data_IF_501178559520
#
_entry.id   IF_501178559520
#
_cell.length_a   1.000
_cell.length_b   1.000
_cell.length_c   1.000
_cell.angle_alpha   90.00
_cell.angle_beta   90.00
_cell.angle_gamma   90.00
#
_symmetry.space_group_name_H-M   'P 1'
#
loop_
_entity.id
_entity.type
_entity.pdbx_description
1 polymer ?
#
# COMPACT_ATOMS: atom_id res chain seq x y z
N UNK A 1 10.53 -28.92 -20.85
CA UNK A 1 10.60 -28.16 -20.39
C UNK A 1 10.63 -27.01 -21.38
N UNK A 2 10.08 -26.02 -20.58
CA UNK A 2 9.71 -24.77 -21.58
C UNK A 2 10.89 -23.39 -21.37
N UNK A 3 11.13 -23.05 -22.11
CA UNK A 3 11.83 -21.49 -22.03
C UNK A 3 10.88 -20.48 -21.98
N UNK A 4 11.88 -19.41 -21.21
CA UNK A 4 10.88 -17.99 -21.59
C UNK A 4 11.64 -17.28 -22.86
N UNK A 5 10.23 -16.95 -23.39
CA UNK A 5 10.72 -16.38 -24.80
C UNK A 5 11.40 -15.16 -24.60
N UNK A 6 12.05 -14.51 -26.04
CA UNK A 6 12.60 -13.03 -25.82
C UNK A 6 11.39 -12.14 -25.80
N UNK A 7 10.97 -11.21 -25.01
CA UNK A 7 9.77 -10.30 -25.15
C UNK A 7 10.72 -9.09 -26.18
N UNK A 8 10.02 -8.39 -27.49
CA UNK A 8 10.46 -7.04 -27.65
C UNK A 8 9.73 -5.70 -26.62
N UNK A 9 8.39 -6.07 -26.16
CA UNK A 9 7.58 -5.14 -25.20
C UNK A 9 7.42 -5.54 -24.04
N UNK A 10 7.34 -4.70 -23.02
CA UNK A 10 6.40 -4.96 -21.62
C UNK A 10 5.37 -5.49 -21.78
N UNK A 11 4.59 -4.95 -22.90
CA UNK A 11 3.56 -5.59 -23.43
C UNK A 11 2.93 -6.93 -23.35
N UNK A 12 3.93 -7.00 -24.24
CA UNK A 12 3.73 -8.85 -24.63
C UNK A 12 4.38 -9.69 -23.44
N UNK A 13 5.02 -9.09 -22.83
CA UNK A 13 5.57 -9.90 -21.33
C UNK A 13 4.59 -10.23 -20.98
N UNK A 14 3.31 -8.96 -20.31
CA UNK A 14 2.38 -8.80 -19.63
C UNK A 14 0.92 -9.84 -19.75
N UNK A 15 0.68 -9.79 -21.34
CA UNK A 15 -0.20 -10.22 -22.38
C UNK A 15 0.54 -11.89 -21.26
N UNK A 16 1.97 -12.31 -21.85
CA UNK A 16 1.95 -13.95 -21.63
C UNK A 16 1.94 -14.31 -20.66
N UNK A 17 2.44 -13.69 -19.66
CA UNK A 17 2.12 -13.96 -17.73
C UNK A 17 1.00 -13.97 -17.68
N UNK A 18 0.32 -13.52 -17.88
CA UNK A 18 -1.58 -13.68 -17.82
C UNK A 18 -1.69 -14.19 -18.07
N UNK A 19 -1.22 -15.59 -18.94
CA UNK A 19 -2.50 -16.48 -19.78
C UNK A 19 -1.30 -17.99 -19.39
N UNK A 20 0.10 -17.59 -19.39
CA UNK A 20 0.85 -18.78 -18.91
C UNK A 20 1.04 -19.26 -17.18
N UNK A 21 0.98 -20.19 -16.89
CA UNK A 21 0.82 -20.63 -15.40
C UNK A 21 3.36 -20.17 -15.26
N UNK A 22 3.55 -19.58 -13.92
CA UNK A 22 4.76 -19.34 -13.49
C UNK A 22 5.26 -20.20 -12.80
N UNK A 23 4.71 -21.79 -12.76
CA UNK A 23 5.76 -22.24 -11.84
C UNK A 23 6.45 -22.92 -13.45
N UNK A 24 5.60 -23.48 -14.65
CA UNK A 24 6.34 -24.45 -15.48
C UNK A 24 7.73 -23.51 -15.79
N UNK A 25 8.15 -22.36 -15.75
CA UNK A 25 9.19 -21.67 -15.62
C UNK A 25 10.25 -21.61 -14.62
N UNK A 26 10.00 -21.95 -13.94
CA UNK A 26 10.84 -21.49 -12.34
C UNK A 26 12.40 -22.08 -12.76
N UNK A 27 12.48 -23.27 -13.10
CA UNK A 27 13.89 -23.51 -13.66
C UNK A 27 14.98 -22.73 -14.42
N UNK A 28 13.78 -22.05 -14.79
CA UNK A 28 14.89 -20.41 -15.71
C UNK A 28 14.93 -19.27 -14.89
N UNK A 29 14.29 -19.56 -14.19
CA UNK A 29 14.14 -18.01 -13.29
C UNK A 29 15.12 -17.90 -12.20
N UNK A 30 15.83 -16.68 -12.16
CA UNK A 30 16.85 -16.69 -10.68
C UNK A 30 16.60 -16.43 -9.53
N UNK A 31 16.73 -16.47 -8.19
CA UNK A 31 16.59 -15.85 -7.35
C UNK A 31 17.02 -14.68 -6.88
N UNK A 32 15.60 -13.87 -6.97
CA UNK A 32 16.30 -12.17 -6.70
C UNK A 32 15.76 -11.93 -5.20
N UNK A 33 16.66 -11.08 -4.65
CA UNK A 33 16.60 -11.01 -3.36
C UNK A 33 15.59 -9.69 -3.52
N UNK A 34 14.46 -9.90 -3.37
CA UNK A 34 13.44 -8.74 -3.61
C UNK A 34 13.30 -8.53 -2.01
N UNK A 35 13.40 -6.80 -1.70
CA UNK A 35 13.42 -6.28 -0.78
C UNK A 35 11.93 -5.29 -0.80
N UNK A 36 10.54 -5.90 -0.39
CA UNK A 36 9.77 -4.89 -0.23
C UNK A 36 9.56 -4.51 1.20
N UNK A 37 10.43 -3.31 0.92
CA UNK A 37 10.17 -2.37 1.85
C UNK A 37 9.09 -1.34 1.80
N UNK A 38 7.95 -1.42 3.09
CA UNK A 38 7.33 -0.72 3.14
C UNK A 38 7.93 1.35 3.14
N UNK A 39 6.58 1.92 2.53
CA UNK A 39 7.46 3.07 2.54
C UNK A 39 7.28 3.71 4.22
N UNK A 40 8.61 4.65 4.38
CA UNK A 40 8.83 5.07 5.81
C UNK A 40 8.20 6.10 5.69
N UNK A 41 6.70 6.00 7.02
CA UNK A 41 6.26 7.13 7.40
C UNK A 41 6.67 7.94 8.46
N UNK A 42 6.78 9.24 8.49
CA UNK A 42 7.24 9.84 9.13
C UNK A 42 6.34 10.18 10.07
N UNK A 43 7.33 10.61 11.58
CA UNK A 43 6.18 10.74 12.43
C UNK A 43 5.79 12.34 12.50
N UNK A 44 4.85 12.81 13.33
CA UNK A 44 4.32 13.84 13.26
C UNK A 44 4.28 14.32 14.47
N UNK A 45 4.59 15.32 15.33
CA UNK A 45 3.97 15.81 16.51
C UNK A 45 2.80 16.45 16.43
N UNK A 46 1.69 16.26 17.08
CA UNK A 46 0.61 17.39 17.20
C UNK A 46 0.20 17.64 18.46
N UNK A 47 0.08 18.71 18.66
CA UNK A 47 -0.16 19.04 20.11
C UNK A 47 -2.00 18.96 19.66
N UNK A 48 -2.67 18.93 20.83
CA UNK A 48 -3.91 19.09 21.04
C UNK A 48 -4.64 19.48 22.46
N UNK A 49 -5.77 19.93 22.61
CA UNK A 49 -6.12 19.68 24.45
C UNK A 49 -6.91 18.76 24.66
N UNK A 50 -6.87 18.28 25.56
CA UNK A 50 -6.90 17.09 26.22
C UNK A 50 -8.74 17.16 26.25
N UNK A 51 -9.54 17.82 25.93
CA UNK A 51 -10.88 17.43 25.83
C UNK A 51 -10.70 17.09 23.92
N UNK A 52 -10.19 17.48 23.08
CA UNK A 52 -10.02 16.87 21.65
C UNK A 52 -9.79 15.73 21.78
N UNK A 53 -8.81 15.21 22.46
CA UNK A 53 -8.21 14.12 22.45
C UNK A 53 -9.23 13.07 23.26
N UNK A 54 -9.84 13.17 24.54
CA UNK A 54 -10.38 12.30 24.51
C UNK A 54 -12.38 11.97 23.82
N UNK A 55 -12.42 13.01 23.30
CA UNK A 55 -13.17 13.22 21.75
C UNK A 55 -12.77 12.30 20.62
N UNK A 56 -11.80 12.28 20.46
CA UNK A 56 -10.89 11.27 19.64
C UNK A 56 -11.13 9.96 19.63
N UNK A 57 -10.57 9.55 21.05
CA UNK A 57 -10.54 8.32 21.31
C UNK A 57 -11.97 7.85 21.81
N UNK A 58 -12.89 8.25 21.99
CA UNK A 58 -14.22 7.97 22.18
C UNK A 58 -14.73 7.80 20.49
N UNK A 59 -14.11 8.19 19.68
CA UNK A 59 -14.98 8.28 18.14
C UNK A 59 -14.37 7.09 17.92
N UNK A 60 -13.15 6.87 18.30
CA UNK A 60 -12.61 5.82 17.65
C UNK A 60 -12.56 4.17 18.19
N UNK A 61 -12.71 4.52 19.65
CA UNK A 61 -12.93 3.34 20.21
C UNK A 61 -14.60 2.76 19.44
N UNK A 62 -15.44 3.60 19.37
CA UNK A 62 -16.50 3.42 18.42
C UNK A 62 -16.75 2.72 17.34
N UNK A 63 -15.56 2.74 16.50
CA UNK A 63 -15.11 2.56 15.44
C UNK A 63 -14.28 1.04 15.41
N UNK A 64 -14.41 0.63 16.63
CA UNK A 64 -13.53 0.01 16.73
C UNK A 64 -11.45 0.21 15.70
N UNK A 65 -11.05 1.19 15.81
CA UNK A 65 -9.56 1.56 15.52
C UNK A 65 -8.99 2.14 16.18
N UNK A 66 -7.82 2.41 16.00
CA UNK A 66 -6.96 3.67 17.32
C UNK A 66 -7.16 4.96 16.84
N UNK A 67 -7.10 5.55 17.99
CA UNK A 67 -7.14 7.44 17.84
C UNK A 67 -6.34 7.54 16.39
N UNK A 68 -5.07 7.44 16.70
CA UNK A 68 -3.79 7.57 15.90
C UNK A 68 -3.81 7.73 14.25
N UNK A 69 -4.79 6.19 14.17
CA UNK A 69 -5.53 5.90 12.90
C UNK A 69 -6.67 6.43 12.32
N UNK A 70 -7.88 6.84 13.63
CA UNK A 70 -8.58 8.07 12.81
C UNK A 70 -8.21 9.35 12.19
N UNK A 71 -7.20 9.79 13.07
CA UNK A 71 -6.50 11.27 12.95
C UNK A 71 -6.00 11.09 11.87
N UNK A 72 -5.31 10.09 11.03
CA UNK A 72 -4.85 9.66 9.65
C UNK A 72 -6.05 9.54 8.97
N UNK A 73 -6.34 9.04 9.17
CA UNK A 73 -7.89 8.94 7.97
C UNK A 73 -8.81 10.26 7.67
N UNK A 74 -8.79 10.93 8.80
CA UNK A 74 -9.47 12.22 8.28
C UNK A 74 -8.84 13.30 7.46
N UNK A 75 -7.20 13.18 8.72
CA UNK A 75 -6.39 13.94 7.70
C UNK A 75 -6.40 13.73 5.93
N UNK A 76 -5.93 12.39 5.31
CA UNK A 76 -5.72 11.74 3.94
C UNK A 76 -7.82 12.40 3.34
N UNK A 77 -8.51 12.20 4.34
CA UNK A 77 -10.46 12.63 3.76
C UNK A 77 -10.24 13.82 3.15
N UNK A 78 -9.84 14.71 4.37
CA UNK A 78 -9.95 16.58 4.26
C UNK A 78 -8.21 17.00 2.96
N UNK A 79 -7.62 16.23 2.74
CA UNK A 79 -6.41 16.77 1.65
C UNK A 79 -7.45 16.08 0.76
N UNK A 80 -7.82 15.15 0.14
CA UNK A 80 -8.68 14.41 -1.05
C UNK A 80 -9.77 15.72 -1.18
N UNK A 81 -10.28 15.85 -0.26
CA UNK A 81 -11.81 17.08 -0.48
C UNK A 81 -11.25 18.09 -0.71
N UNK A 82 -10.18 18.66 -1.03
CA UNK A 82 -9.50 20.06 -0.80
C UNK A 82 -8.97 19.81 -2.24
N UNK A 83 -8.70 18.44 -2.85
CA UNK A 83 -8.00 18.78 -4.29
C UNK A 83 -9.08 18.39 -5.33
N UNK A 84 -10.49 18.20 -4.92
CA UNK A 84 -11.18 17.94 -5.81
C UNK A 84 -12.42 19.43 -5.62
N UNK A 85 -11.77 20.64 -4.63
CA UNK A 85 -12.45 22.06 -5.31
C UNK A 85 -11.30 22.85 -5.87
#
# INVERSE_FOLDING_TARGET
MKKIPKFKSEKEEADFWATHDSADYLLETKEVKVKFTRPKKKLVSLRLDDKTIKKLKKIADSKGIGYLQLVRVWVLENMNKMKAA
#
